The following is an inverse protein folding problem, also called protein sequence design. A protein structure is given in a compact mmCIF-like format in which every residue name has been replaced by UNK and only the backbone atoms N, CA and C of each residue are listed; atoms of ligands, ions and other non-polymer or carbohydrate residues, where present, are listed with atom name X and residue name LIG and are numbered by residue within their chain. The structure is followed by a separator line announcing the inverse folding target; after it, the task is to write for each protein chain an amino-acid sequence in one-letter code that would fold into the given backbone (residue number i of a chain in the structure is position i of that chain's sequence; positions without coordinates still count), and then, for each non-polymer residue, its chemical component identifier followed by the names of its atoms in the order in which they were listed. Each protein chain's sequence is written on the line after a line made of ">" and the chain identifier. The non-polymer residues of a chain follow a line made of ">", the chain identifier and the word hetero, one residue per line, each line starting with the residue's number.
data_IF_243777844280
#
_entry.id   IF_243777844280
#
_cell.length_a   1.000
_cell.length_b   1.000
_cell.length_c   1.000
_cell.angle_alpha   90.00
_cell.angle_beta   90.00
_cell.angle_gamma   90.00
#
_symmetry.space_group_name_H-M   'P 1'
#
loop_
_entity.id
_entity.type
_entity.pdbx_description
1 polymer ?
#
# COMPACT_ATOMS: atom_id res chain seq x y z
N UNK A 1 -10.05 32.22 -36.69
CA UNK A 1 -9.48 31.26 -37.49
C UNK A 1 -10.11 30.32 -35.79
N UNK A 2 -10.95 29.79 -36.64
CA UNK A 2 -11.83 28.06 -36.21
C UNK A 2 -10.84 26.84 -35.73
N UNK A 3 -10.96 26.63 -34.94
CA UNK A 3 -9.99 25.25 -34.10
C UNK A 3 -10.81 24.61 -33.53
N UNK A 4 -11.07 23.30 -34.64
CA UNK A 4 -12.01 22.79 -34.52
C UNK A 4 -11.39 21.63 -33.56
N UNK A 5 -12.60 21.85 -32.55
CA UNK A 5 -12.33 20.86 -31.15
C UNK A 5 -12.81 19.55 -30.95
N UNK A 6 -13.05 19.02 -32.35
CA UNK A 6 -13.56 17.91 -32.31
C UNK A 6 -13.10 16.60 -33.35
N UNK A 7 -11.29 16.33 -33.09
CA UNK A 7 -10.67 15.34 -33.89
C UNK A 7 -10.20 14.23 -32.65
N UNK A 8 -10.78 13.21 -32.53
CA UNK A 8 -10.36 12.18 -31.41
C UNK A 8 -8.92 12.20 -31.49
N UNK A 9 -7.92 12.76 -30.56
CA UNK A 9 -6.66 12.38 -30.50
C UNK A 9 -5.99 11.07 -30.39
N UNK A 10 -4.94 10.76 -31.17
CA UNK A 10 -4.55 9.65 -30.66
C UNK A 10 -3.49 9.12 -29.32
N UNK A 11 -3.45 8.19 -29.06
CA UNK A 11 -3.01 7.48 -27.30
C UNK A 11 -1.72 8.49 -27.64
N UNK A 12 -0.71 8.47 -28.37
CA UNK A 12 0.65 8.93 -28.15
C UNK A 12 0.40 11.07 -28.10
N UNK A 13 -0.67 11.80 -28.69
CA UNK A 13 -0.85 13.03 -28.77
C UNK A 13 -1.64 13.45 -27.36
N UNK A 14 -2.01 12.85 -27.09
CA UNK A 14 -2.62 12.80 -25.33
C UNK A 14 -1.09 13.05 -24.30
N UNK A 15 -0.30 11.90 -24.64
CA UNK A 15 0.87 12.52 -24.04
C UNK A 15 1.65 13.56 -24.24
N UNK A 16 1.81 14.15 -25.23
CA UNK A 16 2.45 14.96 -25.73
C UNK A 16 1.72 16.64 -25.29
N UNK A 17 0.53 16.56 -25.05
CA UNK A 17 -0.22 18.30 -24.95
C UNK A 17 0.06 18.39 -23.10
N UNK A 18 0.35 17.01 -22.33
CA UNK A 18 0.21 16.89 -20.79
C UNK A 18 2.11 17.55 -20.67
N UNK A 19 2.71 17.65 -21.58
CA UNK A 19 4.11 18.05 -21.07
C UNK A 19 4.17 19.92 -21.16
N UNK A 20 3.74 20.20 -20.16
CA UNK A 20 4.13 21.70 -20.20
C UNK A 20 3.51 21.97 -18.28
N UNK A 21 3.81 21.75 -17.60
CA UNK A 21 4.00 22.04 -16.34
C UNK A 21 5.46 21.80 -15.50
N UNK A 22 6.41 22.70 -15.51
CA UNK A 22 7.39 21.96 -14.88
C UNK A 22 7.14 21.96 -13.05
N UNK A 23 6.64 20.52 -12.78
CA UNK A 23 6.25 20.43 -11.14
C UNK A 23 7.25 20.90 -10.12
N UNK A 24 7.09 21.26 -9.07
CA UNK A 24 7.81 21.51 -8.31
C UNK A 24 8.18 20.64 -7.35
N UNK A 25 9.46 19.62 -8.13
CA UNK A 25 9.89 18.26 -7.34
C UNK A 25 11.35 18.99 -7.36
N UNK A 26 11.66 18.56 -6.25
CA UNK A 26 13.35 18.45 -5.52
C UNK A 26 14.38 18.27 -6.89
N UNK A 27 14.85 19.14 -7.29
CA UNK A 27 16.19 18.92 -8.35
C UNK A 27 17.13 18.32 -7.70
N UNK A 28 17.53 17.26 -8.01
CA UNK A 28 18.90 16.72 -7.00
C UNK A 28 18.25 14.99 -6.83
N UNK A 29 18.31 13.98 -7.47
CA UNK A 29 19.31 12.83 -7.62
C UNK A 29 18.60 11.92 -8.59
N UNK A 30 19.56 12.36 -9.59
CA UNK A 30 20.45 11.77 -10.73
C UNK A 30 21.27 10.33 -10.08
N UNK A 31 20.76 9.27 -9.89
CA UNK A 31 21.23 8.02 -9.57
C UNK A 31 20.40 6.93 -10.00
N UNK A 32 20.59 6.49 -11.50
CA UNK A 32 20.41 5.32 -12.21
C UNK A 32 21.76 5.07 -12.78
N UNK A 33 21.82 4.16 -12.49
CA UNK A 33 23.24 3.26 -13.46
C UNK A 33 21.98 1.76 -13.14
N UNK A 34 21.76 1.39 -14.17
CA UNK A 34 21.48 0.12 -14.33
C UNK A 34 20.35 -0.56 -14.20
N UNK A 35 19.23 -1.26 -14.79
CA UNK A 35 18.30 -1.76 -14.57
C UNK A 35 17.00 -2.12 -13.97
N UNK A 36 15.94 -2.52 -15.49
CA UNK A 36 14.48 -2.63 -15.68
C UNK A 36 14.60 -3.43 -14.13
N UNK A 37 14.37 -2.99 -12.61
CA UNK A 37 13.70 -3.46 -11.67
C UNK A 37 12.55 -3.21 -11.68
N UNK A 38 11.63 -3.95 -11.54
CA UNK A 38 10.11 -4.46 -11.08
C UNK A 38 10.49 -4.29 -9.34
N UNK A 39 10.28 -2.88 -8.58
CA UNK A 39 10.58 -3.61 -7.73
C UNK A 39 10.41 -5.03 -6.86
N UNK A 40 10.99 -5.59 -6.34
CA UNK A 40 10.68 -6.96 -5.75
C UNK A 40 10.15 -6.25 -4.88
N UNK A 41 8.86 -6.86 -4.37
CA UNK A 41 7.40 -6.78 -3.34
C UNK A 41 7.96 -7.37 -2.29
N UNK A 42 9.06 -8.28 -2.33
CA UNK A 42 9.26 -8.89 -1.06
C UNK A 42 10.24 -8.20 -0.27
N UNK A 43 11.10 -7.08 -0.67
CA UNK A 43 12.07 -6.39 -0.03
C UNK A 43 11.44 -5.01 0.58
N UNK A 44 11.00 -4.66 1.15
CA UNK A 44 11.24 -3.31 1.88
C UNK A 44 10.45 -1.64 1.16
N UNK A 45 9.79 -1.92 -0.17
CA UNK A 45 9.38 -0.74 -1.04
C UNK A 45 8.19 -0.60 -0.76
N UNK A 46 6.95 -0.82 0.16
CA UNK A 46 5.63 -0.93 0.36
C UNK A 46 5.29 0.68 1.06
N UNK A 47 5.19 1.85 0.71
CA UNK A 47 4.03 2.76 1.37
C UNK A 47 3.73 2.74 2.63
N UNK A 48 5.21 3.13 3.52
CA UNK A 48 4.89 3.54 4.69
C UNK A 48 5.21 2.72 5.95
N UNK A 49 5.95 2.51 6.15
CA UNK A 49 6.13 1.67 7.71
C UNK A 49 6.71 0.53 7.62
N UNK A 50 8.12 0.68 7.46
CA UNK A 50 8.47 -0.83 8.50
C UNK A 50 8.51 -2.13 8.29
N UNK A 51 7.71 -2.69 7.67
CA UNK A 51 7.32 -4.22 7.37
C UNK A 51 6.93 -4.94 5.99
N UNK A 52 7.67 -5.91 5.99
CA UNK A 52 7.50 -6.50 4.97
C UNK A 52 6.27 -7.29 4.78
N UNK A 53 5.87 -7.64 3.16
CA UNK A 53 4.92 -7.69 2.90
C UNK A 53 4.80 -9.61 3.37
N UNK A 54 3.35 -9.89 3.97
CA UNK A 54 3.19 -11.13 4.61
C UNK A 54 3.31 -12.68 3.21
N UNK A 55 4.07 -13.29 3.16
CA UNK A 55 3.92 -14.38 2.61
C UNK A 55 3.04 -14.62 2.53
N UNK A 56 2.42 -15.81 1.16
CA UNK A 56 0.87 -16.52 0.88
C UNK A 56 0.87 -17.62 2.66
N UNK A 57 1.67 -18.47 2.95
CA UNK A 57 2.11 -18.85 3.67
C UNK A 57 1.42 -18.58 5.02
N UNK A 58 2.02 -17.27 5.18
CA UNK A 58 1.55 -16.20 6.70
C UNK A 58 0.07 -16.25 7.08
N UNK A 59 -0.20 -15.55 5.49
CA UNK A 59 -1.35 -14.96 5.50
C UNK A 59 -3.24 -15.54 5.80
N UNK A 60 -2.83 -17.08 5.42
CA UNK A 60 -3.83 -17.96 5.99
C UNK A 60 -3.78 -17.95 7.60
N UNK A 61 -2.47 -17.63 8.43
CA UNK A 61 -2.80 -17.59 10.08
C UNK A 61 -2.64 -16.45 10.50
N UNK A 62 -2.18 -15.48 9.84
CA UNK A 62 -2.00 -14.28 10.57
C UNK A 62 -3.09 -13.24 10.74
N UNK A 63 -3.30 -12.41 11.58
CA UNK A 63 -4.26 -11.75 11.97
C UNK A 63 -3.35 -10.09 12.82
N UNK A 64 -4.81 -9.24 12.50
CA UNK A 64 -4.04 -7.88 13.08
C UNK A 64 -4.51 -8.01 14.70
N UNK A 65 -2.94 -7.97 14.88
CA UNK A 65 -2.93 -8.05 16.97
C UNK A 65 -4.31 -6.59 17.23
N UNK A 66 -4.91 -5.86 16.82
CA UNK A 66 -5.50 -5.04 17.18
C UNK A 66 -6.81 -5.21 17.11
N UNK A 67 -7.14 -5.26 15.62
CA UNK A 67 -8.58 -5.34 15.09
C UNK A 67 -9.35 -6.68 14.70
N UNK A 68 -8.20 -7.81 14.85
CA UNK A 68 -8.41 -9.27 14.42
C UNK A 68 -8.41 -9.52 13.16
N UNK A 69 -8.70 -8.27 11.78
CA UNK A 69 -8.46 -8.76 10.58
C UNK A 69 -7.52 -9.55 10.16
N UNK A 70 -7.76 -10.54 9.20
CA UNK A 70 -7.10 -11.58 8.43
C UNK A 70 -6.00 -11.05 7.91
N UNK A 71 -4.97 -11.85 7.32
CA UNK A 71 -3.88 -11.65 6.13
C UNK A 71 -4.37 -11.65 5.05
N UNK A 72 -5.47 -12.53 4.38
CA UNK A 72 -5.92 -12.13 3.08
C UNK A 72 -7.16 -10.98 3.13
N UNK A 73 -7.25 -10.51 4.03
CA UNK A 73 -8.27 -9.08 3.55
C UNK A 73 -7.37 -7.59 3.70
N UNK A 74 -6.23 -7.75 3.51
CA UNK A 74 -5.08 -6.56 3.86
C UNK A 74 -3.86 -6.68 3.20
N UNK A 75 -3.47 -5.45 2.62
CA UNK A 75 -2.84 -5.37 1.57
C UNK A 75 -1.62 -5.25 1.99
N UNK A 76 -1.10 -4.56 2.87
CA UNK A 76 -0.09 -4.54 4.02
C UNK A 76 0.02 -4.73 5.28
N UNK A 77 1.31 -4.81 5.76
CA UNK A 77 1.16 -5.00 7.25
C UNK A 77 2.50 -3.96 8.03
N UNK A 78 2.26 -3.54 8.93
CA UNK A 78 2.51 -2.80 10.35
C UNK A 78 2.75 -3.25 11.10
N UNK A 79 4.25 -2.54 11.98
CA UNK A 79 4.41 -2.47 13.08
C UNK A 79 3.92 -2.39 14.13
N UNK A 80 3.87 -2.75 15.43
CA UNK A 80 3.00 -2.30 16.24
C UNK A 80 3.37 -2.47 17.67
N UNK A 81 2.81 -2.15 19.13
CA UNK A 81 3.28 -2.68 20.23
C UNK A 81 3.59 -3.97 20.32
N UNK A 82 3.02 -4.83 19.58
CA UNK A 82 3.48 -6.36 20.10
C UNK A 82 5.15 -6.41 19.01
N UNK A 83 5.45 -5.87 18.14
CA UNK A 83 6.62 -6.27 17.23
C UNK A 83 6.02 -5.73 15.66
N UNK A 84 6.95 -5.97 14.97
CA UNK A 84 7.31 -6.31 13.88
C UNK A 84 5.88 -6.78 12.63
N UNK A 85 5.79 -6.23 11.99
CA UNK A 85 4.35 -6.85 11.37
C UNK A 85 2.81 -7.39 11.75
N UNK A 86 2.96 -6.48 13.18
CA UNK A 86 1.72 -6.81 14.03
C UNK A 86 -0.03 -6.22 13.43
N UNK A 87 -0.04 -5.36 12.85
CA UNK A 87 -0.97 -4.71 13.07
C UNK A 87 -1.30 -4.33 10.95
N UNK A 88 -2.75 -4.40 10.69
CA UNK A 88 -2.99 -4.40 9.69
C UNK A 88 -3.11 -2.77 9.27
N UNK A 89 -2.92 -2.52 8.07
CA UNK A 89 -2.47 -0.68 6.97
C UNK A 89 -3.36 -0.24 7.97
N UNK A 90 -4.78 -0.28 8.70
CA UNK A 90 -5.46 0.65 9.35
C UNK A 90 -5.07 0.99 10.79
N UNK A 91 -4.77 -0.03 11.44
CA UNK A 91 -4.48 0.05 12.74
C UNK A 91 -3.19 0.50 13.00
N UNK A 92 -2.10 -0.31 12.08
CA UNK A 92 -0.81 0.41 12.12
C UNK A 92 -0.68 1.90 12.17
N UNK A 93 -1.86 2.26 10.96
CA UNK A 93 -1.35 4.10 10.45
C UNK A 93 -1.80 5.10 11.84
N UNK A 94 -2.59 4.29 12.50
CA UNK A 94 -3.39 5.51 13.86
C UNK A 94 -2.33 4.99 14.77
N UNK A 95 -1.50 3.89 15.00
CA UNK A 95 -0.48 3.62 15.77
C UNK A 95 0.43 4.37 15.30
N UNK A 96 1.47 4.48 14.50
CA UNK A 96 2.38 5.48 13.56
C UNK A 96 1.97 6.54 14.26
N UNK A 97 0.97 7.22 14.16
CA UNK A 97 0.97 8.30 14.64
C UNK A 97 0.95 8.90 16.00
N UNK A 98 -0.28 7.39 17.16
CA UNK A 98 -0.72 7.69 18.27
C UNK A 98 0.51 7.46 19.21
N UNK A 99 0.74 6.55 18.70
CA UNK A 99 1.75 5.07 19.64
C UNK A 99 0.80 4.28 20.48
N UNK A 100 -0.52 4.50 20.20
CA UNK A 100 -1.69 3.80 21.04
C UNK A 100 -2.14 2.99 19.57
N UNK A 101 -3.00 1.60 19.69
CA UNK A 101 -3.72 0.97 18.65
C UNK A 101 -4.77 2.30 19.45
N UNK A 102 -6.13 2.12 18.16
CA UNK A 102 -7.36 2.65 17.99
C UNK A 102 -8.22 1.60 18.51
N UNK A 103 -8.77 2.06 20.12
CA UNK A 103 -9.77 1.70 20.71
C UNK A 103 -11.00 0.89 20.32
N UNK A 104 -11.86 1.99 19.65
CA UNK A 104 -13.03 1.37 18.53
C UNK A 104 -12.78 0.36 17.89
N UNK A 105 -11.54 -0.15 17.40
CA UNK A 105 -11.63 -1.45 16.73
C UNK A 105 -11.58 -2.34 17.54
N UNK A 106 -10.76 -2.29 18.65
CA UNK A 106 -10.28 -3.57 19.70
C UNK A 106 -11.33 -4.54 19.23
N UNK A 107 -10.69 -5.81 18.80
CA UNK A 107 -11.63 -7.16 18.40
C UNK A 107 -12.28 -6.98 17.43
N UNK A 108 -12.56 -6.41 16.60
CA UNK A 108 -13.86 -5.69 16.12
C UNK A 108 -13.86 -7.30 14.61
N UNK A 109 -13.07 -8.16 14.24
CA UNK A 109 -13.27 -8.94 13.28
C UNK A 109 -13.12 -10.18 14.14
N UNK A 110 -12.76 -10.15 15.38
CA UNK A 110 -12.89 -11.34 15.95
C UNK A 110 -13.73 -12.73 16.05
N UNK A 111 -14.91 -12.39 15.16
CA UNK A 111 -15.77 -13.58 14.99
C UNK A 111 -15.48 -13.67 13.58
N UNK A 112 -15.04 -13.13 12.68
CA UNK A 112 -14.97 -13.48 11.37
C UNK A 112 -14.49 -14.38 11.04
N UNK A 113 -15.52 -15.72 10.24
CA UNK A 113 -15.03 -16.94 9.82
C UNK A 113 -14.25 -16.35 8.31
N UNK A 114 -13.06 -17.10 8.00
CA UNK A 114 -12.82 -17.24 6.42
C UNK A 114 -14.01 -18.27 5.87
N UNK A 115 -14.69 -18.09 4.83
CA UNK A 115 -15.41 -18.46 4.01
C UNK A 115 -14.54 -19.65 3.50
N UNK A 116 -13.70 -19.87 3.91
CA UNK A 116 -12.47 -21.15 3.58
C UNK A 116 -12.16 -22.20 4.20
N UNK A 117 -13.40 -22.21 5.47
CA UNK A 117 -12.69 -23.13 6.83
C UNK A 117 -14.04 -24.41 6.63
N UNK A 118 -14.95 -24.39 5.59
CA UNK A 118 -16.00 -25.49 5.84
C UNK A 118 -15.97 -26.12 4.14
N UNK A 119 -14.25 -27.01 4.34
CA UNK A 119 -14.24 -28.30 4.29
C UNK A 119 -13.52 -29.57 5.29
#
# INVERSE_FOLDING_TARGET
>A
FDVDSETPLGRGERSKRKRRFRSISPVGRSGTPGGRGTPDTGSGAGYGGGGGTLLDSERVHWRCFNCGVFGHAVWTVRDGPAGPRTLCPNCGLLYERDKVPPEWVRGLHRHDVPLNRHM
#
